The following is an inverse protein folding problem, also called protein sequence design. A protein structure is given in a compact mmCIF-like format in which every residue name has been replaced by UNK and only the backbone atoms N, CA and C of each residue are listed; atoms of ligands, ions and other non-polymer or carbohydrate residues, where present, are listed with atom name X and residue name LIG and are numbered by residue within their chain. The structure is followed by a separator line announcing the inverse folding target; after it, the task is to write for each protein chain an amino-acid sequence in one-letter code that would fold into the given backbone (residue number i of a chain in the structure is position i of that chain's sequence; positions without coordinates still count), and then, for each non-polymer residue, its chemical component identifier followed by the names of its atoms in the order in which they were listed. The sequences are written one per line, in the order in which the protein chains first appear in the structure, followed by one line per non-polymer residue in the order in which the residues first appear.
data_IF_897283784435
#
_entry.id   IF_897283784435
#
_cell.length_a   1.000
_cell.length_b   1.000
_cell.length_c   1.000
_cell.angle_alpha   90.00
_cell.angle_beta   90.00
_cell.angle_gamma   90.00
#
_symmetry.space_group_name_H-M   'P 1'
#
loop_
_entity.id
_entity.type
_entity.pdbx_description
1 polymer ?
#
# COMPACT_ATOMS: atom_id res chain seq x y z
N UNK A 1 -83.65 42.74 -78.43
CA UNK A 1 -82.22 42.96 -79.17
C UNK A 1 -81.08 42.00 -78.04
N UNK A 2 -80.75 41.70 -78.45
CA UNK A 2 -80.32 40.85 -77.32
C UNK A 2 -78.76 40.69 -77.62
N UNK A 3 -78.16 41.39 -76.82
CA UNK A 3 -76.35 41.16 -76.60
C UNK A 3 -75.78 39.72 -76.36
N UNK A 4 -75.74 39.11 -77.36
CA UNK A 4 -74.86 38.01 -77.15
C UNK A 4 -73.33 38.00 -76.50
N UNK A 5 -72.67 37.93 -75.62
CA UNK A 5 -71.37 38.17 -75.07
C UNK A 5 -70.16 37.44 -75.27
N UNK A 6 -69.44 37.44 -76.48
CA UNK A 6 -68.31 36.56 -76.55
C UNK A 6 -67.66 35.81 -75.71
N UNK A 7 -68.02 34.66 -75.31
CA UNK A 7 -67.32 33.61 -74.45
C UNK A 7 -65.51 33.44 -75.03
N UNK A 8 -64.81 34.64 -74.37
CA UNK A 8 -63.33 34.21 -74.33
C UNK A 8 -62.88 32.55 -74.54
N UNK A 9 -61.94 31.63 -75.08
CA UNK A 9 -61.62 30.59 -74.74
C UNK A 9 -60.59 30.79 -73.56
N UNK A 10 -60.97 30.09 -72.03
CA UNK A 10 -60.41 29.96 -71.19
C UNK A 10 -59.78 28.83 -71.23
N UNK A 11 -58.47 28.94 -72.12
CA UNK A 11 -57.05 27.86 -72.36
C UNK A 11 -56.02 28.40 -71.79
N UNK A 12 -54.82 28.08 -71.13
CA UNK A 12 -53.93 27.99 -70.96
C UNK A 12 -53.16 28.69 -69.89
N UNK A 13 -53.61 29.01 -68.33
CA UNK A 13 -53.19 29.25 -67.29
C UNK A 13 -52.29 28.38 -66.53
N UNK A 14 -53.70 26.95 -66.57
CA UNK A 14 -53.27 25.75 -65.89
C UNK A 14 -51.83 25.20 -66.07
N UNK A 15 -51.41 25.07 -67.12
CA UNK A 15 -50.05 24.76 -67.23
C UNK A 15 -48.62 25.21 -66.99
N UNK A 16 -48.76 26.59 -66.73
CA UNK A 16 -47.66 27.19 -66.18
C UNK A 16 -47.65 27.04 -64.98
N UNK A 17 -48.78 27.47 -63.84
CA UNK A 17 -48.88 27.37 -62.37
C UNK A 17 -48.73 25.85 -62.10
N UNK A 18 -48.99 25.02 -63.53
CA UNK A 18 -48.37 23.65 -62.67
C UNK A 18 -47.05 23.20 -62.42
N UNK A 19 -46.56 23.79 -63.85
CA UNK A 19 -45.04 23.52 -63.66
C UNK A 19 -44.21 24.34 -62.86
N UNK A 20 -44.45 25.57 -62.50
CA UNK A 20 -44.02 26.54 -61.46
C UNK A 20 -44.74 25.44 -59.70
N UNK A 21 -45.57 24.76 -59.44
CA UNK A 21 -45.80 24.01 -58.24
C UNK A 21 -44.71 22.75 -58.31
N UNK A 22 -44.27 22.17 -59.19
CA UNK A 22 -44.06 21.17 -59.36
C UNK A 22 -42.23 21.07 -59.31
N UNK A 23 -41.74 22.82 -59.89
CA UNK A 23 -40.57 23.27 -59.80
C UNK A 23 -40.35 23.36 -57.68
N UNK A 24 -40.93 24.15 -57.14
CA UNK A 24 -41.05 24.16 -55.92
C UNK A 24 -41.51 23.53 -55.21
N UNK A 25 -42.16 21.91 -55.53
CA UNK A 25 -42.39 21.01 -54.65
C UNK A 25 -40.67 20.08 -54.52
N UNK A 26 -40.31 20.11 -55.40
CA UNK A 26 -38.73 19.71 -56.03
C UNK A 26 -37.72 20.25 -54.91
N UNK A 27 -37.99 21.59 -55.12
CA UNK A 27 -36.98 22.42 -54.45
C UNK A 27 -37.25 21.97 -52.75
N UNK A 28 -38.66 22.16 -52.07
CA UNK A 28 -38.75 21.82 -50.68
C UNK A 28 -38.41 19.92 -50.75
N UNK A 29 -38.79 19.29 -51.42
CA UNK A 29 -38.53 18.00 -51.26
C UNK A 29 -36.84 17.95 -51.06
N UNK A 30 -35.95 18.64 -52.17
CA UNK A 30 -34.49 18.93 -51.67
C UNK A 30 -34.07 19.50 -50.43
N UNK A 31 -34.39 20.80 -50.02
CA UNK A 31 -33.97 21.25 -48.96
C UNK A 31 -34.09 20.33 -47.51
N UNK A 32 -35.77 19.77 -47.62
CA UNK A 32 -35.90 18.90 -46.25
C UNK A 32 -34.82 17.68 -46.55
N UNK A 33 -34.54 16.69 -47.34
CA UNK A 33 -33.65 16.02 -47.51
C UNK A 33 -32.00 16.50 -47.01
N UNK A 34 -31.67 17.76 -47.26
CA UNK A 34 -30.68 18.44 -46.69
C UNK A 34 -30.63 18.46 -45.41
N UNK A 35 -31.51 18.75 -44.85
CA UNK A 35 -31.78 19.15 -43.02
C UNK A 35 -31.67 17.77 -42.75
N UNK A 36 -32.39 16.52 -43.33
CA UNK A 36 -32.51 15.77 -42.59
C UNK A 36 -31.04 14.81 -43.01
N UNK A 37 -30.24 15.12 -43.58
CA UNK A 37 -28.61 14.62 -43.52
C UNK A 37 -27.75 15.34 -42.71
N UNK A 38 -27.85 17.09 -43.24
CA UNK A 38 -27.42 17.44 -41.42
C UNK A 38 -27.87 16.99 -40.17
N UNK A 39 -29.11 16.90 -40.01
CA UNK A 39 -29.05 16.49 -38.65
C UNK A 39 -28.95 14.78 -38.45
N UNK A 40 -28.69 13.85 -39.45
CA UNK A 40 -28.54 12.57 -39.23
C UNK A 40 -26.76 12.81 -38.63
N UNK A 41 -25.82 13.88 -39.63
CA UNK A 41 -24.96 13.98 -39.23
C UNK A 41 -24.37 14.91 -37.87
N UNK A 42 -25.49 15.30 -37.32
CA UNK A 42 -25.39 15.77 -36.19
C UNK A 42 -25.42 14.97 -35.34
N UNK A 43 -26.70 13.97 -35.14
CA UNK A 43 -27.21 12.59 -34.67
C UNK A 43 -25.96 11.62 -34.20
N UNK A 44 -24.99 11.53 -35.83
CA UNK A 44 -23.73 10.26 -35.43
C UNK A 44 -23.08 11.28 -34.85
N UNK A 45 -22.88 12.26 -35.03
CA UNK A 45 -21.47 13.10 -34.09
C UNK A 45 -21.66 12.56 -33.09
N UNK A 46 -23.26 13.10 -32.17
CA UNK A 46 -23.11 13.11 -30.81
C UNK A 46 -23.27 11.33 -30.37
N UNK A 47 -23.39 10.75 -31.22
CA UNK A 47 -23.62 8.93 -30.55
C UNK A 47 -21.96 8.40 -30.30
N UNK A 48 -21.04 9.22 -31.48
CA UNK A 48 -19.97 8.72 -31.50
C UNK A 48 -19.31 9.46 -30.20
N UNK A 49 -19.59 10.62 -29.56
CA UNK A 49 -18.91 11.51 -28.58
C UNK A 49 -19.54 10.45 -27.49
N UNK A 50 -21.17 9.69 -27.60
CA UNK A 50 -21.27 9.72 -26.09
C UNK A 50 -20.31 7.88 -25.99
N UNK A 51 -20.46 7.35 -26.96
CA UNK A 51 -19.37 6.26 -26.95
C UNK A 51 -18.36 6.31 -26.80
N UNK A 52 -17.22 7.37 -27.05
CA UNK A 52 -16.06 7.93 -26.57
C UNK A 52 -16.07 8.00 -25.12
N UNK A 53 -16.62 8.85 -24.78
CA UNK A 53 -17.04 9.05 -23.09
C UNK A 53 -16.94 7.47 -22.24
N UNK A 54 -17.83 6.85 -22.71
CA UNK A 54 -18.46 5.26 -22.43
C UNK A 54 -17.17 4.44 -22.50
N UNK A 55 -16.32 4.48 -23.54
CA UNK A 55 -15.54 3.68 -23.42
C UNK A 55 -14.19 4.22 -22.44
N UNK A 56 -13.81 5.68 -22.44
CA UNK A 56 -12.90 5.96 -21.34
C UNK A 56 -13.36 6.10 -19.77
N UNK A 57 -15.03 5.73 -19.72
CA UNK A 57 -15.69 5.60 -18.27
C UNK A 57 -15.01 3.89 -18.00
N UNK A 58 -14.85 3.10 -19.15
CA UNK A 58 -14.74 1.75 -18.79
C UNK A 58 -12.90 1.54 -18.58
N UNK A 59 -12.11 2.45 -18.98
CA UNK A 59 -10.77 2.61 -18.74
C UNK A 59 -10.43 2.67 -17.28
N UNK A 60 -11.02 4.02 -17.05
CA UNK A 60 -10.89 4.53 -15.86
C UNK A 60 -11.07 3.67 -14.61
N UNK A 61 -12.30 2.76 -14.97
CA UNK A 61 -12.45 1.91 -14.27
C UNK A 61 -11.41 0.48 -14.03
N UNK A 62 -11.08 0.16 -15.05
CA UNK A 62 -9.89 -0.79 -15.29
C UNK A 62 -8.80 -0.49 -14.61
N UNK A 63 -8.12 1.12 -14.93
CA UNK A 63 -7.10 1.60 -14.00
C UNK A 63 -7.03 1.55 -12.50
N UNK A 64 -8.18 1.94 -11.88
CA UNK A 64 -8.97 1.71 -10.53
C UNK A 64 -8.58 0.74 -10.30
N UNK A 65 -9.04 -0.32 -11.03
CA UNK A 65 -9.21 -2.05 -10.03
C UNK A 65 -7.33 -2.55 -10.51
N UNK A 66 -7.29 -1.95 -11.10
CA UNK A 66 -5.78 -2.55 -11.64
C UNK A 66 -4.74 -1.46 -10.31
N UNK A 67 -5.17 -0.63 -9.89
CA UNK A 67 -4.21 0.67 -8.84
C UNK A 67 -4.87 -0.49 -7.70
N UNK A 68 -5.85 -0.86 -7.24
CA UNK A 68 -6.16 -1.59 -6.03
C UNK A 68 -5.61 -2.57 -5.79
N UNK A 69 -5.65 -3.78 -7.16
CA UNK A 69 -5.18 -4.71 -7.14
C UNK A 69 -3.41 -4.70 -6.97
N UNK A 70 -2.64 -3.57 -7.58
CA UNK A 70 -1.75 -3.44 -6.99
C UNK A 70 -1.27 -3.04 -5.49
N UNK A 71 -2.07 -2.07 -4.88
CA UNK A 71 -1.89 -1.87 -3.46
C UNK A 71 -2.05 -2.92 -2.30
N UNK A 72 -3.10 -4.22 -3.05
CA UNK A 72 -3.25 -5.48 -2.33
C UNK A 72 -2.15 -5.92 -2.06
N UNK A 73 -1.38 -5.91 -3.43
CA UNK A 73 0.14 -7.27 -3.30
C UNK A 73 1.00 -6.17 -2.87
N UNK A 74 1.19 -5.16 -2.78
CA UNK A 74 2.05 -4.41 -1.80
C UNK A 74 1.64 -4.75 -0.52
N UNK A 75 0.92 -4.78 -0.08
CA UNK A 75 0.18 -5.15 1.41
C UNK A 75 0.91 -6.51 1.87
N UNK A 76 0.27 -7.01 0.86
CA UNK A 76 0.33 -8.61 1.16
C UNK A 76 1.68 -8.92 1.22
N UNK A 77 2.87 -8.34 0.03
CA UNK A 77 4.25 -8.33 0.50
C UNK A 77 4.80 -7.48 2.02
N UNK A 78 4.65 -6.99 2.38
CA UNK A 78 5.08 -6.15 3.63
C UNK A 78 4.37 -7.07 4.44
N UNK A 79 3.31 -7.81 4.54
CA UNK A 79 2.68 -8.49 5.71
C UNK A 79 3.82 -9.16 5.81
N UNK A 80 4.33 -10.25 4.78
CA UNK A 80 5.37 -11.19 4.31
C UNK A 80 6.17 -10.97 5.10
N UNK A 81 7.21 -10.11 4.32
CA UNK A 81 8.35 -9.50 5.16
C UNK A 81 8.80 -9.16 6.48
N UNK A 82 7.42 -8.48 7.17
CA UNK A 82 7.23 -8.63 8.27
C UNK A 82 7.24 -9.63 8.73
N UNK A 83 6.08 -10.47 8.75
CA UNK A 83 6.41 -12.09 8.97
C UNK A 83 7.66 -12.73 9.55
N UNK A 84 8.37 -13.17 8.39
CA UNK A 84 9.63 -13.22 8.09
C UNK A 84 10.81 -12.73 8.44
N UNK A 85 10.98 -11.42 9.36
CA UNK A 85 11.89 -10.72 10.06
C UNK A 85 11.36 -11.16 11.41
N UNK A 86 9.88 -11.27 11.83
CA UNK A 86 9.61 -11.82 13.11
C UNK A 86 9.92 -13.31 13.38
N UNK A 87 10.29 -13.97 12.62
CA UNK A 87 10.66 -15.74 12.28
C UNK A 87 11.91 -15.44 12.17
N UNK A 88 12.84 -14.97 11.93
CA UNK A 88 14.02 -15.02 11.70
C UNK A 88 14.53 -14.42 13.25
N UNK A 89 14.18 -13.33 13.96
CA UNK A 89 14.23 -12.85 15.08
C UNK A 89 14.26 -13.45 16.20
N UNK A 90 12.94 -14.43 16.32
CA UNK A 90 12.39 -15.62 17.34
C UNK A 90 13.46 -17.01 17.08
N UNK A 91 14.01 -17.17 15.72
CA UNK A 91 14.80 -18.00 15.49
C UNK A 91 16.25 -18.06 16.29
N UNK A 92 16.79 -16.50 16.29
CA UNK A 92 18.09 -15.81 16.16
C UNK A 92 18.15 -16.07 17.87
N UNK A 93 16.81 -15.45 18.33
CA UNK A 93 16.82 -15.60 19.85
C UNK A 93 16.80 -16.65 20.23
N UNK A 94 16.10 -17.85 19.90
CA UNK A 94 16.42 -19.51 20.48
C UNK A 94 17.73 -19.97 20.37
N UNK A 95 18.20 -19.72 19.36
CA UNK A 95 19.67 -20.22 18.86
C UNK A 95 20.98 -19.54 20.28
N UNK A 96 20.40 -18.20 20.20
CA UNK A 96 21.02 -17.35 21.60
C UNK A 96 20.88 -18.03 22.93
N UNK A 97 19.87 -18.89 23.14
CA UNK A 97 19.45 -18.72 24.71
C UNK A 97 20.25 -20.13 24.92
N UNK A 98 20.09 -21.54 23.46
CA UNK A 98 20.28 -22.76 23.52
C UNK A 98 22.04 -22.21 24.02
N UNK A 99 22.97 -21.27 23.12
CA UNK A 99 24.37 -21.48 23.05
C UNK A 99 24.51 -20.60 25.11
N UNK A 100 23.93 -19.83 25.43
CA UNK A 100 23.94 -19.49 26.54
C UNK A 100 23.21 -20.26 27.47
N UNK A 101 22.72 -21.33 27.72
CA UNK A 101 22.35 -22.36 28.68
C UNK A 101 23.58 -23.21 28.53
N UNK A 102 24.38 -23.75 27.22
CA UNK A 102 25.48 -24.64 26.97
C UNK A 102 27.01 -23.74 27.53
N UNK A 103 27.12 -22.51 27.91
CA UNK A 103 28.02 -21.60 28.20
C UNK A 103 28.51 -22.17 29.11
N UNK A 104 29.83 -22.51 29.41
CA UNK A 104 30.11 -22.93 30.72
C UNK A 104 30.78 -21.38 31.99
N UNK A 105 31.08 -20.81 31.03
CA UNK A 105 30.83 -19.36 31.25
C UNK A 105 29.48 -19.01 32.21
N UNK A 106 28.40 -19.18 32.58
CA UNK A 106 27.06 -19.09 33.06
C UNK A 106 27.07 -19.69 34.41
N UNK A 107 27.18 -21.40 34.03
CA UNK A 107 27.37 -22.20 35.40
C UNK A 107 28.23 -21.41 36.67
N UNK A 108 29.73 -20.95 35.64
CA UNK A 108 30.89 -19.97 36.73
C UNK A 108 30.24 -18.56 37.17
N UNK A 109 29.51 -18.14 36.28
CA UNK A 109 28.83 -17.08 36.93
C UNK A 109 28.02 -16.75 38.05
N UNK A 110 27.35 -18.08 38.23
CA UNK A 110 26.64 -18.63 39.31
C UNK A 110 27.29 -18.88 40.76
N UNK A 111 28.16 -19.75 39.98
CA UNK A 111 29.05 -20.16 41.34
C UNK A 111 29.98 -18.65 41.87
N UNK A 112 30.08 -17.91 40.77
CA UNK A 112 31.14 -16.80 41.71
C UNK A 112 30.42 -15.95 42.54
N UNK A 113 29.16 -15.79 41.91
CA UNK A 113 28.20 -14.64 42.53
C UNK A 113 27.53 -15.22 44.28
N UNK A 114 27.53 -16.90 43.85
CA UNK A 114 27.40 -17.59 45.28
C UNK A 114 28.53 -17.00 46.20
N UNK A 115 29.63 -17.71 45.87
CA UNK A 115 31.37 -17.30 46.30
C UNK A 115 31.29 -15.45 46.97
N UNK A 116 30.64 -14.69 46.04
CA UNK A 116 30.23 -13.01 46.21
C UNK A 116 29.59 -12.87 47.39
N UNK A 117 28.23 -13.73 47.09
CA UNK A 117 27.29 -13.50 48.11
C UNK A 117 28.00 -13.78 49.34
N UNK A 118 28.75 -14.98 49.86
CA UNK A 118 29.43 -14.81 51.36
C UNK A 118 30.31 -14.40 51.47
N UNK A 119 31.08 -13.55 50.63
CA UNK A 119 32.19 -12.38 50.94
C UNK A 119 31.54 -11.41 51.40
N UNK A 120 30.06 -10.90 50.87
CA UNK A 120 29.23 -10.12 51.28
C UNK A 120 28.49 -10.03 52.36
N UNK A 121 28.31 -11.39 53.43
CA UNK A 121 27.80 -11.85 54.46
C UNK A 121 29.11 -11.98 55.55
N UNK A 122 30.33 -11.72 55.15
CA UNK A 122 31.23 -11.76 56.15
C UNK A 122 31.89 -13.44 56.55
N UNK A 123 31.04 -14.39 55.71
CA UNK A 123 31.54 -16.00 55.75
C UNK A 123 33.20 -15.84 54.95
N UNK A 124 33.55 -15.25 53.85
CA UNK A 124 34.48 -15.13 53.40
C UNK A 124 35.75 -14.03 53.67
N UNK A 125 37.07 -13.54 53.86
CA UNK A 125 37.38 -12.91 54.49
C UNK A 125 38.22 -12.18 52.99
N UNK A 126 38.12 -11.50 52.22
CA UNK A 126 38.65 -10.67 51.28
C UNK A 126 38.95 -9.41 50.96
N UNK A 127 39.92 -8.76 51.26
CA UNK A 127 40.99 -7.75 51.29
C UNK A 127 40.32 -6.21 50.30
N UNK A 128 39.99 -6.88 48.93
CA UNK A 128 39.29 -6.41 47.97
C UNK A 128 38.61 -7.24 47.14
N UNK A 129 38.16 -6.59 46.20
CA UNK A 129 37.53 -7.09 44.70
C UNK A 129 38.27 -7.71 43.95
N UNK A 130 39.39 -7.17 43.76
CA UNK A 130 40.92 -7.51 43.04
C UNK A 130 41.45 -9.18 43.88
N UNK A 131 41.23 -8.95 45.15
CA UNK A 131 41.60 -10.31 45.75
C UNK A 131 40.54 -11.59 45.59
N UNK A 132 39.57 -11.28 45.65
CA UNK A 132 37.99 -12.08 45.41
C UNK A 132 38.53 -12.90 44.03
N UNK A 133 38.51 -11.68 43.05
CA UNK A 133 38.34 -12.27 42.00
C UNK A 133 39.83 -13.33 41.61
N UNK A 134 40.65 -12.77 41.77
CA UNK A 134 41.31 -14.16 41.89
C UNK A 134 41.14 -15.34 42.61
N UNK A 135 40.90 -15.42 43.74
CA UNK A 135 39.95 -16.44 44.43
C UNK A 135 39.11 -17.14 43.45
N UNK A 136 38.14 -16.37 42.96
CA UNK A 136 36.92 -16.65 42.32
C UNK A 136 37.28 -17.87 40.88
N UNK A 137 38.61 -17.23 40.48
CA UNK A 137 38.81 -17.68 39.28
C UNK A 137 39.76 -18.85 39.31
N UNK A 138 40.12 -19.09 40.46
CA UNK A 138 41.08 -20.64 40.76
C UNK A 138 40.10 -21.75 41.64
N UNK A 139 38.68 -21.05 41.72
CA UNK A 139 37.51 -22.25 41.90
C UNK A 139 36.42 -22.33 40.88
N UNK A 140 36.63 -21.56 39.91
CA UNK A 140 35.27 -21.80 38.54
C UNK A 140 36.26 -21.75 36.87
N UNK A 141 35.15 -22.57 36.22
CA UNK A 141 35.94 -22.06 34.82
C UNK A 141 36.65 -20.63 33.77
N UNK A 142 37.15 -20.01 34.54
CA UNK A 142 36.50 -18.65 34.13
C UNK A 142 38.48 -18.61 33.96
N UNK A 143 38.86 -17.85 32.92
CA UNK A 143 40.26 -17.87 32.83
C UNK A 143 40.79 -16.37 33.62
N UNK A 144 39.53 -15.51 33.36
CA UNK A 144 40.24 -14.30 33.79
C UNK A 144 39.31 -13.58 34.67
N UNK A 145 40.49 -13.03 35.69
CA UNK A 145 39.80 -12.28 37.14
C UNK A 145 39.39 -10.98 36.61
N UNK A 146 39.89 -10.66 35.55
CA UNK A 146 38.82 -8.99 34.85
C UNK A 146 37.34 -9.46 34.76
N UNK A 147 37.40 -10.53 34.32
CA UNK A 147 35.53 -10.85 33.98
C UNK A 147 34.83 -11.17 35.39
N UNK A 148 35.37 -11.48 36.34
CA UNK A 148 35.19 -11.67 37.89
C UNK A 148 35.10 -10.07 38.36
N UNK A 149 35.66 -9.22 38.20
CA UNK A 149 35.74 -7.96 38.34
C UNK A 149 34.72 -7.10 38.37
N UNK A 150 34.50 -7.29 36.66
CA UNK A 150 33.26 -6.52 35.79
C UNK A 150 32.20 -6.85 36.62
N UNK A 151 31.65 -8.60 36.68
CA UNK A 151 30.01 -8.69 37.61
C UNK A 151 30.59 -8.38 38.84
N UNK A 152 31.60 -8.22 39.73
CA UNK A 152 31.17 -7.52 41.02
C UNK A 152 30.98 -6.26 41.01
N UNK A 153 31.22 -5.46 39.96
CA UNK A 153 31.30 -4.23 40.06
C UNK A 153 29.55 -3.65 39.65
N UNK A 154 29.65 -4.69 38.65
CA UNK A 154 27.55 -4.38 38.34
C UNK A 154 27.01 -4.95 39.82
N UNK A 155 27.23 -6.36 40.27
CA UNK A 155 26.55 -6.22 41.34
C UNK A 155 26.24 -5.24 42.62
N UNK A 156 27.21 -4.79 43.15
CA UNK A 156 27.60 -3.77 43.70
C UNK A 156 27.11 -2.78 43.30
N UNK A 157 26.46 -2.41 41.95
CA UNK A 157 25.84 -1.20 41.52
C UNK A 157 24.27 -1.74 41.57
N UNK A 158 24.17 -2.82 41.05
CA UNK A 158 22.58 -3.32 41.61
C UNK A 158 22.36 -3.57 43.31
N UNK A 159 23.09 -3.90 44.39
CA UNK A 159 22.78 -3.79 45.70
C UNK A 159 22.48 -2.18 45.96
N UNK A 160 23.48 -1.10 45.36
CA UNK A 160 23.88 0.38 45.89
C UNK A 160 22.38 0.76 45.70
N UNK A 161 21.96 0.26 44.20
CA UNK A 161 20.39 1.16 43.56
C UNK A 161 19.15 0.68 44.88
N UNK A 162 19.34 -0.85 44.70
CA UNK A 162 18.16 -1.21 45.77
C UNK A 162 17.80 -0.84 47.04
N UNK A 163 18.69 0.32 47.54
CA UNK A 163 18.79 0.78 48.56
C UNK A 163 18.43 2.29 48.44
N UNK A 164 18.45 2.72 47.47
CA UNK A 164 17.34 4.04 47.57
C UNK A 164 15.98 4.01 47.04
N UNK A 165 15.42 3.00 46.87
CA UNK A 165 13.62 2.75 46.78
C UNK A 165 13.72 2.33 48.59
#
# INVERSE_FOLDING_TARGET
MAHENPRTPITSGSSEDERELRRWERVFAWALRQERHELAGYVASLANQLLAHRRLARLQRRLERALKAQQSRMHEREAGLTSAVAGHRAARQKGARVKLANDPKQAAKVEVKRLWSDWQRGTTTHRSGAAFARYAVERTAIESPDTVTRWVREWQKERKGRRHD
#
